data_IF_424525468273
#
_entry.id   IF_424525468273
#
_cell.length_a   1.000
_cell.length_b   1.000
_cell.length_c   1.000
_cell.angle_alpha   90.00
_cell.angle_beta   90.00
_cell.angle_gamma   90.00
#
_symmetry.space_group_name_H-M   'P 1'
#
loop_
_entity.id
_entity.type
_entity.pdbx_description
1 polymer ?
#
# COMPACT_ATOMS: atom_id res chain seq x y z
N UNK A 1 -31.47 2.01 19.40
CA UNK A 1 -31.11 3.04 19.36
C UNK A 1 -29.75 3.10 19.77
N UNK A 2 -29.68 2.82 21.13
CA UNK A 2 -28.33 2.56 21.95
C UNK A 2 -27.68 1.73 21.39
N UNK A 3 -27.91 -0.08 20.65
CA UNK A 3 -26.87 -0.81 21.05
C UNK A 3 -26.41 -0.68 19.31
N UNK A 4 -27.11 0.18 18.32
CA UNK A 4 -26.89 0.52 16.99
C UNK A 4 -25.57 1.55 17.30
N UNK A 5 -25.86 2.27 18.23
CA UNK A 5 -24.48 3.12 18.41
C UNK A 5 -23.35 2.45 19.03
N UNK A 6 -23.60 1.93 20.29
CA UNK A 6 -22.42 1.12 20.44
C UNK A 6 -21.62 -0.03 19.22
N UNK A 7 -22.42 -0.30 18.69
CA UNK A 7 -21.69 -1.17 16.94
C UNK A 7 -21.13 -0.16 16.22
N UNK A 8 -21.74 1.36 16.23
CA UNK A 8 -20.95 2.09 14.99
C UNK A 8 -19.70 2.78 15.47
N UNK A 9 -19.84 2.93 17.14
CA UNK A 9 -18.28 3.50 17.80
C UNK A 9 -17.43 2.46 17.94
N UNK A 10 -17.80 1.25 18.04
CA UNK A 10 -16.79 -0.09 18.37
C UNK A 10 -15.94 -0.53 17.04
N UNK A 11 -16.79 0.01 15.54
CA UNK A 11 -16.18 -0.15 14.40
C UNK A 11 -15.26 0.89 13.86
N UNK A 12 -15.69 1.98 14.65
CA UNK A 12 -14.70 3.80 14.25
C UNK A 12 -13.65 3.16 15.55
N UNK A 13 -13.71 2.52 16.53
CA UNK A 13 -12.18 2.33 17.40
C UNK A 13 -11.14 0.99 16.61
N UNK A 14 -12.09 0.16 16.01
CA UNK A 14 -11.41 -1.08 15.16
C UNK A 14 -10.43 -0.23 14.35
N UNK A 15 -10.87 0.73 13.46
CA UNK A 15 -10.07 1.47 12.32
C UNK A 15 -9.37 2.62 13.15
N UNK A 16 -8.67 3.02 14.62
CA UNK A 16 -8.44 4.27 14.75
C UNK A 16 -7.56 3.76 15.28
N UNK A 17 -6.95 2.46 15.51
CA UNK A 17 -5.77 1.80 16.48
C UNK A 17 -5.18 1.46 15.44
N UNK A 18 -4.72 1.56 14.40
CA UNK A 18 -3.80 0.44 13.47
C UNK A 18 -2.63 1.35 12.77
N UNK A 19 -1.87 1.24 13.24
CA UNK A 19 -0.71 1.61 12.38
C UNK A 19 -0.66 0.93 10.74
N UNK A 20 -0.13 2.02 9.89
CA UNK A 20 -0.20 1.40 8.56
C UNK A 20 1.00 0.59 8.51
N UNK A 21 0.60 -0.56 7.75
CA UNK A 21 1.74 -1.71 6.98
C UNK A 21 1.83 -1.38 5.63
N UNK A 22 3.59 -1.47 5.35
CA UNK A 22 3.63 -1.49 3.85
C UNK A 22 4.40 -2.72 3.66
N UNK A 23 4.37 -3.12 2.52
CA UNK A 23 5.81 -3.63 1.85
C UNK A 23 6.87 -2.61 1.74
N UNK A 24 8.19 -3.28 2.18
CA UNK A 24 9.40 -3.00 1.86
C UNK A 24 10.41 -3.73 1.22
N UNK A 25 11.13 -2.81 0.56
CA UNK A 25 12.28 -4.11 -0.56
C UNK A 25 12.78 -3.19 -0.90
N UNK A 26 14.08 -3.35 -1.65
CA UNK A 26 15.15 -2.59 -2.55
C UNK A 26 15.25 -3.78 -3.26
N UNK A 27 15.25 -3.32 -4.84
CA UNK A 27 15.72 -4.05 -5.83
C UNK A 27 16.63 -3.65 -7.01
N UNK A 28 17.39 -4.50 -7.70
CA UNK A 28 18.12 -3.86 -8.74
C UNK A 28 17.77 -4.81 -9.98
N UNK A 29 17.02 -5.75 -9.91
CA UNK A 29 16.43 -6.23 -11.19
C UNK A 29 15.21 -5.80 -11.28
N UNK A 30 13.89 -5.03 -10.71
CA UNK A 30 13.36 -4.00 -10.72
C UNK A 30 11.69 -5.26 -9.97
N UNK A 31 11.85 -6.36 -9.56
CA UNK A 31 11.46 -7.03 -8.89
C UNK A 31 11.24 -7.45 -7.57
N UNK A 32 10.46 -6.79 -6.52
CA UNK A 32 10.37 -7.18 -5.15
C UNK A 32 10.04 -8.44 -5.17
N UNK A 33 10.66 -9.44 -5.09
CA UNK A 33 10.18 -10.77 -5.06
C UNK A 33 9.96 -11.46 -3.59
N UNK A 34 10.72 -10.71 -2.92
CA UNK A 34 11.31 -11.15 -1.41
C UNK A 34 11.02 -9.83 -0.73
N UNK A 35 9.68 -9.01 -0.57
CA UNK A 35 9.28 -8.21 0.19
C UNK A 35 8.53 -8.63 1.46
N UNK A 36 9.16 -7.57 2.25
CA UNK A 36 8.83 -8.00 3.64
C UNK A 36 7.30 -7.13 4.43
N UNK A 37 6.23 -7.06 5.05
CA UNK A 37 5.42 -6.73 5.47
C UNK A 37 5.94 -6.04 6.22
N UNK A 38 5.54 -5.07 6.49
CA UNK A 38 6.06 -4.22 7.94
C UNK A 38 5.41 -3.22 8.46
N UNK A 39 5.17 -3.35 9.61
CA UNK A 39 4.22 -2.14 10.52
C UNK A 39 4.93 -0.74 10.14
N UNK A 40 4.99 0.47 9.65
CA UNK A 40 5.33 1.68 9.47
C UNK A 40 5.38 2.45 10.75
N UNK A 41 6.34 2.68 10.72
CA UNK A 41 6.69 3.94 12.05
C UNK A 41 5.64 5.12 12.17
N UNK A 42 5.60 5.11 13.29
CA UNK A 42 4.85 6.78 13.73
C UNK A 42 4.84 8.20 13.09
N UNK A 43 3.70 8.77 12.05
CA UNK A 43 4.05 9.78 11.59
C UNK A 43 4.10 9.42 9.83
N UNK A 44 4.21 8.08 10.06
CA UNK A 44 4.38 7.21 8.34
C UNK A 44 2.58 7.07 7.87
N UNK A 45 2.40 8.17 6.83
CA UNK A 45 0.83 7.86 6.63
C UNK A 45 0.79 7.33 4.89
N UNK A 46 1.81 7.07 4.23
CA UNK A 46 2.07 6.15 2.99
C UNK A 46 2.76 5.13 2.96
N UNK A 47 2.07 4.28 1.61
CA UNK A 47 2.87 3.37 0.95
C UNK A 47 3.51 4.06 -0.44
N UNK A 48 4.45 3.98 -0.44
CA UNK A 48 5.34 4.31 -1.31
C UNK A 48 6.45 3.05 -1.82
N UNK A 49 6.16 3.38 -3.83
CA UNK A 49 6.50 2.49 -4.96
C UNK A 49 7.56 3.33 -5.60
N UNK A 50 8.82 3.29 -5.77
CA UNK A 50 9.68 3.75 -6.47
C UNK A 50 10.16 2.86 -7.49
N UNK A 51 10.01 3.15 -8.50
CA UNK A 51 10.71 2.41 -9.87
C UNK A 51 11.69 2.89 -10.77
N UNK A 52 12.96 2.99 -10.82
CA UNK A 52 13.26 3.82 -11.42
C UNK A 52 14.00 2.38 -12.58
N UNK A 53 13.96 3.34 -13.85
CA UNK A 53 14.53 3.05 -15.36
C UNK A 53 15.82 3.91 -15.79
N UNK A 54 16.59 3.26 -16.26
CA UNK A 54 17.98 4.20 -16.25
C UNK A 54 18.70 3.24 -17.65
N UNK A 55 18.98 3.77 -18.45
CA UNK A 55 19.01 3.26 -20.01
C UNK A 55 20.69 4.25 -20.66
N UNK A 56 21.74 3.26 -20.29
CA UNK A 56 23.10 3.91 -21.25
C UNK A 56 23.46 2.85 -22.23
N UNK A 57 22.79 3.46 -23.67
CA UNK A 57 23.47 2.77 -24.82
C UNK A 57 22.73 1.52 -24.66
N UNK A 58 22.99 0.56 -25.36
CA UNK A 58 22.51 -0.79 -25.14
C UNK A 58 21.69 -1.86 -23.55
N UNK A 59 22.45 -0.80 -22.44
CA UNK A 59 21.84 -0.90 -21.19
C UNK A 59 20.72 -0.51 -20.51
N UNK A 60 19.86 -1.54 -20.15
CA UNK A 60 18.98 -0.96 -19.41
C UNK A 60 18.68 -1.79 -18.21
N UNK A 61 18.87 -0.49 -17.09
CA UNK A 61 18.76 -1.32 -15.59
C UNK A 61 17.56 -1.18 -14.75
N UNK A 62 16.74 -1.68 -14.26
CA UNK A 62 15.24 -1.39 -13.69
C UNK A 62 15.26 -1.52 -12.31
N UNK A 63 15.57 -0.65 -11.14
CA UNK A 63 15.67 -0.72 -9.66
C UNK A 63 14.28 -0.18 -9.29
N UNK A 64 13.67 -1.36 -8.06
CA UNK A 64 12.36 -0.56 -7.68
C UNK A 64 12.68 -0.87 -6.43
N UNK A 65 12.19 -0.04 -5.49
CA UNK A 65 11.98 0.16 -4.20
C UNK A 65 10.64 0.29 -3.32
N UNK A 66 10.20 -0.13 -2.60
CA UNK A 66 9.13 0.20 -1.71
C UNK A 66 9.31 0.56 -0.22
N UNK A 67 8.42 1.36 0.59
CA UNK A 67 8.94 1.83 1.90
C UNK A 67 7.65 2.69 2.07
N UNK A 68 7.61 2.65 3.62
CA UNK A 68 6.58 3.30 4.60
C UNK A 68 7.36 4.86 4.20
N UNK A 69 6.33 6.19 4.02
CA UNK A 69 6.78 7.57 4.19
C UNK A 69 5.65 7.96 4.75
N UNK A 70 6.12 9.34 5.19
CA UNK A 70 4.96 10.41 5.86
C UNK A 70 4.61 11.20 4.88
N UNK A 71 4.81 11.08 3.74
CA UNK A 71 4.78 11.88 2.39
C UNK A 71 4.76 11.22 1.01
N UNK A 72 4.33 11.20 0.25
CA UNK A 72 4.16 10.65 -1.36
C UNK A 72 3.42 11.55 -2.13
N UNK A 73 4.69 11.91 -3.20
CA UNK A 73 3.74 12.67 -4.22
C UNK A 73 3.95 11.31 -5.97
N UNK A 74 2.67 11.17 -5.96
CA UNK A 74 2.80 9.94 -7.12
C UNK A 74 3.41 10.97 -8.51
N UNK A 75 4.03 10.24 -9.43
CA UNK A 75 4.43 10.74 -10.52
C UNK A 75 5.29 10.25 -11.22
N UNK A 76 5.59 10.31 -12.02
CA UNK A 76 6.95 10.43 -13.41
C UNK A 76 7.58 11.23 -13.55
N UNK A 77 9.19 11.24 -13.14
CA UNK A 77 9.90 12.47 -13.52
C UNK A 77 10.89 11.88 -14.54
N UNK A 78 11.35 12.69 -15.53
CA UNK A 78 12.29 12.07 -16.19
C UNK A 78 13.73 12.75 -16.15
N UNK A 79 14.72 12.06 -15.89
CA UNK A 79 16.29 12.22 -15.34
C UNK A 79 17.24 12.27 -16.86
N UNK A 80 18.47 12.24 -16.49
CA UNK A 80 19.05 12.67 -18.00
C UNK A 80 19.42 10.65 -18.62
N UNK A 81 19.22 9.59 -17.56
CA UNK A 81 19.46 8.37 -18.36
C UNK A 81 18.12 7.72 -18.30
N UNK A 82 17.24 8.64 -18.43
CA UNK A 82 15.98 7.28 -17.99
C UNK A 82 14.28 8.04 -17.45
N UNK A 83 14.20 7.49 -16.41
CA UNK A 83 13.04 7.92 -15.62
C UNK A 83 12.65 7.21 -14.15
N UNK A 84 12.49 7.95 -13.29
CA UNK A 84 11.70 7.69 -11.96
C UNK A 84 10.37 7.72 -12.19
N UNK A 85 9.86 6.72 -11.48
CA UNK A 85 8.11 6.66 -11.62
C UNK A 85 7.66 7.02 -9.91
N UNK A 86 7.07 7.23 -8.86
CA UNK A 86 6.61 7.10 -7.94
C UNK A 86 5.04 6.53 -7.69
N UNK A 87 4.57 5.63 -7.12
CA UNK A 87 3.18 5.39 -6.76
C UNK A 87 3.13 5.49 -5.12
N UNK A 88 1.74 6.24 -4.90
CA UNK A 88 1.45 6.34 -3.40
C UNK A 88 0.01 5.64 -3.20
N UNK A 89 0.06 5.33 -1.88
CA UNK A 89 -1.43 4.67 -1.53
C UNK A 89 -1.02 4.79 0.31
N UNK A 90 -2.45 4.62 0.54
CA UNK A 90 -2.42 4.71 2.28
C UNK A 90 -3.48 3.80 3.17
N UNK A 91 -3.42 2.26 1.96
CA UNK A 91 -4.46 1.32 2.98
C UNK A 91 -2.98 0.07 3.58
N UNK A 92 -3.39 -0.16 4.50
CA UNK A 92 -2.71 -1.88 4.74
C UNK A 92 -2.03 -2.69 3.22
N UNK A 93 -0.31 -2.85 3.39
CA UNK A 93 -0.50 -3.64 2.19
C UNK A 93 -0.72 -3.12 0.76
N UNK A 94 -1.13 -1.94 0.44
CA UNK A 94 -1.65 -1.32 -1.10
C UNK A 94 -0.41 -1.31 -1.94
N UNK A 95 0.60 -1.12 -0.84
CA UNK A 95 2.05 -1.38 -2.81
C UNK A 95 2.08 -2.31 -2.85
N UNK A 96 1.53 -3.47 -3.09
CA UNK A 96 1.90 -4.92 -3.28
C UNK A 96 2.43 -5.26 -4.58
N UNK A 97 3.01 -6.08 -5.03
CA UNK A 97 3.26 -6.34 -6.36
C UNK A 97 2.13 -6.39 -7.66
N UNK A 98 1.79 -6.10 -8.36
CA UNK A 98 0.91 -6.22 -9.56
C UNK A 98 1.10 -7.92 -9.45
N UNK A 99 -0.53 -8.70 -9.13
CA UNK A 99 -1.05 -9.44 -8.84
C UNK A 99 -1.34 -10.58 -7.59
N UNK A 100 -1.18 -9.34 -6.67
CA UNK A 100 -1.22 -9.51 -4.87
C UNK A 100 -2.96 -8.96 -4.66
N UNK A 101 -3.24 -8.72 -5.32
CA UNK A 101 -4.97 -7.99 -5.20
C UNK A 101 -5.77 -8.63 -4.98
N UNK A 102 -5.94 -10.13 -4.93
CA UNK A 102 -6.56 -11.33 -4.94
C UNK A 102 -8.28 -11.24 -3.85
N UNK A 103 -7.92 -10.94 -2.41
CA UNK A 103 -7.80 -11.48 -1.38
C UNK A 103 -9.21 -10.07 -0.61
N UNK A 104 -9.01 -8.79 -0.93
CA UNK A 104 -9.26 -7.89 -0.14
C UNK A 104 -11.07 -7.81 0.23
N UNK A 105 -11.38 -8.05 -1.07
CA UNK A 105 -12.72 -7.26 -1.52
C UNK A 105 -14.18 -8.05 -1.09
N UNK A 106 -13.72 -9.24 -0.54
CA UNK A 106 -14.74 -9.96 -0.28
C UNK A 106 -14.94 -10.33 1.44
N UNK A 107 -14.07 -9.56 2.05
CA UNK A 107 -14.28 -9.04 3.51
C UNK A 107 -14.89 -7.86 4.01
N UNK A 108 -15.19 -7.07 3.28
CA UNK A 108 -16.32 -5.99 2.99
C UNK A 108 -17.79 -5.99 2.87
N UNK A 109 -18.14 -7.17 2.88
CA UNK A 109 -19.52 -7.62 2.67
C UNK A 109 -20.16 -8.36 3.86
N UNK A 110 -19.73 -8.56 4.46
CA UNK A 110 -19.52 -9.20 6.01
C UNK A 110 -20.63 -8.83 6.72
N UNK A 111 -20.41 -6.79 7.44
CA UNK A 111 -20.91 -6.68 8.08
C UNK A 111 -22.54 -6.17 7.59
N UNK A 112 -23.01 -5.68 6.11
CA UNK A 112 -23.86 -5.79 5.41
C UNK A 112 -25.05 -7.05 5.31
N UNK A 113 -24.41 -7.99 5.09
CA UNK A 113 -24.51 -9.53 4.97
C UNK A 113 -25.55 -10.00 6.43
N UNK A 114 -24.68 -10.02 7.32
CA UNK A 114 -25.24 -9.91 9.18
C UNK A 114 -26.58 -9.18 9.06
N UNK A 115 -26.52 -8.15 8.86
CA UNK A 115 -27.46 -6.54 9.09
C UNK A 115 -28.77 -7.24 8.47
N UNK A 116 -28.90 -7.74 7.04
CA UNK A 116 -29.95 -8.46 6.55
C UNK A 116 -30.48 -9.73 7.17
N UNK A 117 -29.66 -10.81 7.49
CA UNK A 117 -29.63 -12.16 8.08
C UNK A 117 -30.52 -11.42 9.35
N UNK A 118 -30.05 -10.20 10.00
CA UNK A 118 -30.98 -10.47 11.46
C UNK A 118 -32.14 -9.89 11.60
N UNK A 119 -32.56 -9.18 10.44
CA UNK A 119 -33.77 -8.29 10.04
C UNK A 119 -34.68 -9.40 10.14
#
# INVERSE_FOLDING_TARGET
MYLQISVFLLFSLFTAGHSLRCYECTSLTGSCTNQNATTCPSGSTKCMTMTTVAEVGPIKVTSTSKMCSPSCDPGTQQIAIGSVTTQCCDTDLCNAADGMYKASFLLLLSPLLFYFLVQ
#
